data_IF_754268226850
#
_entry.id   IF_754268226850
#
_cell.length_a   1.000
_cell.length_b   1.000
_cell.length_c   1.000
_cell.angle_alpha   90.00
_cell.angle_beta   90.00
_cell.angle_gamma   90.00
#
_symmetry.space_group_name_H-M   'P 1'
#
loop_
_entity.id
_entity.type
_entity.pdbx_description
1 polymer ?
#
# COMPACT_ATOMS: atom_id res chain seq x y z
N UNK A 1 0.49 22.30 -46.32
CA UNK A 1 0.30 20.48 -46.37
C UNK A 1 0.37 20.17 -44.98
N UNK A 2 -1.00 19.89 -44.69
CA UNK A 2 -1.48 19.11 -43.18
C UNK A 2 -0.86 17.55 -43.21
N UNK A 3 -0.09 17.42 -42.38
CA UNK A 3 0.47 15.93 -41.62
C UNK A 3 -0.78 15.43 -41.26
N UNK A 4 -1.25 14.04 -41.54
CA UNK A 4 -2.03 13.43 -41.81
C UNK A 4 -1.82 12.45 -40.10
N UNK A 5 -2.85 12.92 -38.79
CA UNK A 5 -2.46 12.67 -37.79
C UNK A 5 -2.29 10.70 -37.68
N UNK A 6 -3.68 10.23 -38.68
CA UNK A 6 -3.45 8.94 -38.57
C UNK A 6 -1.87 7.97 -39.20
N UNK A 7 -1.03 8.63 -40.38
CA UNK A 7 -0.35 8.51 -40.36
C UNK A 7 1.15 8.38 -39.29
N UNK A 8 0.78 8.99 -38.68
CA UNK A 8 1.81 9.37 -37.29
C UNK A 8 1.37 8.41 -35.81
N UNK A 9 0.30 7.79 -35.90
CA UNK A 9 -0.66 6.90 -35.33
C UNK A 9 1.07 5.65 -34.76
N UNK A 10 1.45 5.11 -35.89
CA UNK A 10 2.63 3.96 -35.82
C UNK A 10 4.16 4.65 -35.57
N UNK A 11 4.37 5.74 -36.01
CA UNK A 11 5.49 6.58 -35.43
C UNK A 11 5.26 6.93 -34.22
N UNK A 12 3.94 7.51 -33.39
CA UNK A 12 4.10 7.76 -32.28
C UNK A 12 4.17 6.47 -30.92
N UNK A 13 3.87 5.11 -31.75
CA UNK A 13 4.11 4.05 -30.77
C UNK A 13 5.41 3.78 -31.11
N UNK A 14 6.18 4.08 -32.27
CA UNK A 14 7.61 3.89 -32.39
C UNK A 14 8.86 4.50 -31.67
N UNK A 15 8.01 5.64 -31.19
CA UNK A 15 8.66 6.63 -30.68
C UNK A 15 8.56 6.57 -29.28
N UNK A 16 7.68 6.01 -28.68
CA UNK A 16 7.44 5.50 -27.22
C UNK A 16 8.17 4.31 -26.86
N UNK A 17 7.95 3.26 -28.01
CA UNK A 17 8.88 2.19 -27.58
C UNK A 17 10.48 2.86 -27.81
N UNK A 18 10.78 3.40 -28.25
CA UNK A 18 12.35 3.62 -28.47
C UNK A 18 12.86 4.79 -27.43
N UNK A 19 11.60 5.25 -26.80
CA UNK A 19 12.26 6.16 -25.59
C UNK A 19 12.49 5.55 -24.30
N UNK A 20 11.52 4.00 -24.20
CA UNK A 20 11.44 3.15 -22.96
C UNK A 20 12.12 2.06 -23.30
N UNK A 21 13.04 1.89 -24.42
CA UNK A 21 13.58 0.84 -24.65
C UNK A 21 15.40 1.08 -24.87
N UNK A 22 15.92 1.05 -23.55
CA UNK A 22 17.18 1.39 -23.11
C UNK A 22 18.69 0.22 -22.82
N UNK A 23 19.60 0.95 -22.89
CA UNK A 23 20.74 -0.57 -22.82
C UNK A 23 21.15 -0.40 -21.38
N UNK A 24 21.18 -1.23 -21.14
CA UNK A 24 21.57 -1.78 -19.35
C UNK A 24 23.13 -0.95 -19.54
N UNK A 25 23.92 -0.55 -20.40
CA UNK A 25 25.15 0.18 -19.98
C UNK A 25 24.76 1.93 -19.95
N UNK A 26 23.17 2.02 -20.04
CA UNK A 26 22.90 3.65 -19.80
C UNK A 26 23.63 4.16 -18.50
N UNK A 27 24.37 5.19 -18.82
CA UNK A 27 24.94 5.87 -17.95
C UNK A 27 24.31 5.96 -16.54
N UNK A 28 22.55 6.62 -17.03
CA UNK A 28 21.94 6.60 -15.91
C UNK A 28 21.25 5.49 -15.12
N UNK A 29 21.11 4.74 -15.73
CA UNK A 29 21.22 3.20 -15.10
C UNK A 29 22.24 2.74 -14.14
N UNK A 30 23.75 3.11 -14.63
CA UNK A 30 24.47 2.87 -14.31
C UNK A 30 24.77 3.81 -12.86
N UNK A 31 24.65 4.92 -12.97
CA UNK A 31 24.11 5.85 -12.24
C UNK A 31 23.40 5.54 -10.74
N UNK A 32 22.25 5.06 -11.21
CA UNK A 32 21.22 4.63 -9.97
C UNK A 32 21.53 3.33 -9.65
N UNK A 33 22.15 2.36 -9.91
CA UNK A 33 23.13 1.22 -9.73
C UNK A 33 24.33 1.71 -8.48
N UNK A 34 24.85 2.41 -8.78
CA UNK A 34 26.17 3.07 -7.79
C UNK A 34 25.66 3.68 -6.84
N UNK A 35 24.41 4.67 -6.92
CA UNK A 35 23.58 5.13 -5.90
C UNK A 35 23.40 3.99 -4.88
N UNK A 36 22.33 2.86 -5.33
CA UNK A 36 21.97 2.00 -4.64
C UNK A 36 22.99 1.07 -3.90
N UNK A 37 23.91 0.78 -4.16
CA UNK A 37 24.99 0.56 -3.80
C UNK A 37 25.77 1.18 -2.35
N UNK A 38 26.16 2.45 -3.14
CA UNK A 38 26.58 3.12 -2.28
C UNK A 38 26.43 4.36 -1.32
N UNK A 39 25.27 4.48 -1.87
CA UNK A 39 24.43 5.78 -0.89
C UNK A 39 23.45 4.83 0.29
N UNK A 40 23.56 3.84 0.53
CA UNK A 40 22.40 2.96 1.12
C UNK A 40 21.13 2.78 0.81
N UNK A 41 20.70 3.10 -0.51
CA UNK A 41 19.40 2.93 -0.89
C UNK A 41 18.70 1.81 -0.57
N UNK A 42 19.39 0.74 -0.22
CA UNK A 42 18.33 -0.20 0.56
C UNK A 42 18.18 -0.27 1.53
N UNK A 43 18.57 0.78 2.38
CA UNK A 43 17.91 1.34 3.61
C UNK A 43 16.74 2.32 3.36
N UNK A 44 16.44 2.69 1.93
CA UNK A 44 15.29 3.69 1.62
C UNK A 44 14.29 2.83 2.19
N UNK A 45 12.90 3.60 2.46
CA UNK A 45 11.65 3.45 3.16
C UNK A 45 11.31 2.74 4.44
N UNK A 46 9.76 2.54 5.06
CA UNK A 46 9.84 2.66 5.82
C UNK A 46 10.57 1.38 6.87
N UNK A 47 10.95 1.39 7.83
CA UNK A 47 11.27 -0.47 8.60
C UNK A 47 10.10 -0.56 9.23
N UNK A 48 9.80 -2.30 8.93
CA UNK A 48 8.95 -3.17 9.80
C UNK A 48 9.35 -3.40 11.34
N UNK A 49 8.03 -3.36 11.81
CA UNK A 49 8.07 -3.47 13.52
C UNK A 49 8.67 -5.08 13.93
N UNK A 50 9.46 -5.85 13.37
CA UNK A 50 9.63 -6.78 13.19
C UNK A 50 11.25 -7.31 13.21
N UNK A 51 11.71 -7.47 14.04
CA UNK A 51 13.25 -7.44 14.52
C UNK A 51 14.11 -8.47 13.66
N UNK A 52 13.45 -9.43 13.28
CA UNK A 52 13.95 -10.79 12.56
C UNK A 52 13.49 -10.00 10.75
N UNK A 53 13.36 -8.81 10.80
CA UNK A 53 13.05 -8.20 9.28
C UNK A 53 14.17 -7.07 9.38
N UNK A 54 13.86 -6.26 10.37
CA UNK A 54 14.76 -4.64 10.51
C UNK A 54 15.49 -4.34 9.43
N UNK A 55 16.21 -5.52 8.82
CA UNK A 55 17.81 -5.01 7.93
C UNK A 55 17.30 -6.02 6.93
N UNK A 56 16.09 -6.68 6.10
CA UNK A 56 16.04 -7.37 5.22
C UNK A 56 14.98 -7.33 4.70
N UNK A 57 13.57 -6.23 4.79
CA UNK A 57 12.74 -5.98 4.72
C UNK A 57 12.42 -4.62 4.97
N UNK A 58 12.03 -3.56 3.52
CA UNK A 58 11.47 -2.04 4.10
C UNK A 58 10.35 -2.15 2.92
N UNK A 59 9.21 -1.46 3.31
CA UNK A 59 8.23 -0.76 2.84
C UNK A 59 8.89 0.41 1.84
N UNK A 60 9.58 -0.07 0.62
CA UNK A 60 9.90 1.04 -0.11
C UNK A 60 8.66 1.85 -0.78
N UNK A 61 9.20 3.33 -1.57
CA UNK A 61 8.55 3.92 -1.96
C UNK A 61 8.15 2.97 -3.81
N UNK A 62 7.38 3.87 -4.39
CA UNK A 62 6.94 2.88 -5.41
C UNK A 62 6.33 1.48 -5.88
N UNK A 63 6.42 0.79 -4.37
CA UNK A 63 5.74 -0.60 -4.13
C UNK A 63 4.36 -0.61 -3.67
N UNK A 64 3.97 -2.07 -3.59
CA UNK A 64 3.01 -2.75 -3.36
C UNK A 64 3.28 -3.77 -2.78
N UNK A 65 2.46 -3.68 -1.69
CA UNK A 65 2.83 -5.42 -0.62
C UNK A 65 1.44 -5.95 -0.47
N UNK A 66 1.10 -6.98 -0.41
CA UNK A 66 -0.13 -7.46 -0.59
C UNK A 66 0.18 -8.37 0.76
N UNK A 67 -0.91 -8.18 1.58
CA UNK A 67 -1.28 -9.12 3.05
C UNK A 67 -1.77 -9.47 2.73
N UNK A 68 -2.00 -11.67 2.27
CA UNK A 68 -2.89 -12.09 1.94
C UNK A 68 -3.03 -13.09 3.68
N UNK A 69 -4.33 -13.69 3.29
CA UNK A 69 -4.52 -14.93 4.87
C UNK A 69 -6.26 -14.79 4.74
N UNK A 70 -6.22 -15.90 5.29
CA UNK A 70 -7.87 -16.61 5.53
C UNK A 70 -7.86 -15.57 6.74
N UNK A 71 -9.59 -15.36 7.07
CA UNK A 71 -10.57 -14.36 7.86
C UNK A 71 -9.58 -14.72 9.49
N UNK A 72 -9.64 -13.49 9.85
CA UNK A 72 -9.18 -13.37 11.77
C UNK A 72 -7.76 -14.08 11.66
N UNK A 73 -6.74 -14.20 10.72
CA UNK A 73 -5.54 -14.31 10.96
C UNK A 73 -4.64 -13.23 11.56
N UNK A 74 -5.48 -12.33 11.74
CA UNK A 74 -4.67 -11.27 12.35
C UNK A 74 -4.12 -9.67 11.01
N UNK A 75 -4.48 -9.88 10.04
CA UNK A 75 -3.67 -8.94 8.82
C UNK A 75 -4.18 -7.52 9.18
N UNK A 76 -5.50 -7.19 9.36
CA UNK A 76 -5.62 -6.09 9.92
C UNK A 76 -4.94 -4.89 11.21
N UNK A 77 -4.27 -6.55 12.16
CA UNK A 77 -3.76 -5.99 13.04
C UNK A 77 -2.31 -5.64 12.51
N UNK A 78 -1.67 -6.63 12.03
CA UNK A 78 -0.36 -6.11 11.70
C UNK A 78 -0.43 -5.18 10.93
N UNK A 79 -1.07 -4.75 9.77
CA UNK A 79 -1.41 -3.46 9.14
C UNK A 79 -0.93 -2.19 10.22
N UNK A 80 -1.95 -1.89 10.88
CA UNK A 80 -2.09 -1.54 11.98
C UNK A 80 -0.87 -1.27 12.22
N UNK A 81 -0.37 -2.43 13.25
CA UNK A 81 1.36 -2.12 13.27
C UNK A 81 2.22 -1.64 12.62
N UNK A 82 2.09 -1.90 11.72
CA UNK A 82 2.97 -1.19 10.38
C UNK A 82 2.56 0.36 10.11
N UNK A 83 1.34 0.97 10.08
CA UNK A 83 1.22 1.95 10.21
C UNK A 83 1.65 2.77 11.28
N UNK A 84 1.49 2.19 12.90
CA UNK A 84 1.65 3.04 13.96
C UNK A 84 3.65 3.18 13.86
N UNK A 85 4.78 2.23 13.36
CA UNK A 85 5.94 1.91 12.77
C UNK A 85 6.09 2.74 12.33
N UNK A 86 5.40 2.78 11.05
CA UNK A 86 5.73 4.26 10.28
C UNK A 86 5.69 6.09 10.45
N UNK A 87 4.70 5.84 11.39
CA UNK A 87 4.37 7.17 12.57
C UNK A 87 5.43 7.51 13.52
N UNK A 88 6.04 6.12 14.30
CA UNK A 88 7.32 6.40 14.71
C UNK A 88 8.27 7.14 14.00
N UNK A 89 8.99 6.54 12.80
CA UNK A 89 9.88 6.94 12.00
C UNK A 89 9.65 8.38 11.07
N UNK A 90 8.36 8.89 12.23
CA UNK A 90 7.73 9.98 10.86
C UNK A 90 7.36 10.43 9.50
N UNK A 91 7.26 9.06 9.08
CA UNK A 91 6.19 8.45 8.15
C UNK A 91 4.80 9.23 8.27
N UNK A 92 3.87 9.74 7.34
CA UNK A 92 2.49 9.83 7.02
C UNK A 92 2.11 8.67 6.30
N UNK A 93 0.54 8.41 7.07
CA UNK A 93 -0.41 7.24 6.62
C UNK A 93 -1.64 7.64 6.33
N UNK A 94 -2.15 7.08 5.62
CA UNK A 94 -3.46 7.02 5.00
C UNK A 94 -3.86 5.20 5.31
N UNK A 95 -5.15 5.38 6.41
CA UNK A 95 -5.44 4.12 6.04
C UNK A 95 -7.34 4.41 5.23
N UNK A 96 -7.86 2.74 4.32
CA UNK A 96 -8.83 3.26 3.94
C UNK A 96 -9.30 1.93 4.24
N UNK A 97 -10.20 1.66 5.24
CA UNK A 97 -11.03 0.20 5.62
C UNK A 97 -12.09 0.49 5.53
N UNK A 98 -12.83 -0.42 4.33
CA UNK A 98 -14.30 -0.75 4.38
C UNK A 98 -14.97 -1.67 5.42
N UNK A 99 -13.50 -2.16 6.32
CA UNK A 99 -13.88 -3.13 7.21
C UNK A 99 -15.06 -2.34 8.34
N UNK A 100 -13.36 -1.27 8.84
CA UNK A 100 -13.39 -0.92 9.83
C UNK A 100 -13.87 1.05 9.84
N UNK A 101 -14.65 1.22 10.47
CA UNK A 101 -14.88 2.75 11.05
C UNK A 101 -13.51 3.01 11.68
N UNK A 102 -13.06 4.36 11.79
CA UNK A 102 -12.20 5.10 12.06
C UNK A 102 -11.88 5.01 13.88
N UNK A 103 -13.52 5.32 14.46
CA UNK A 103 -13.02 5.00 15.69
C UNK A 103 -12.53 3.50 16.23
N UNK A 104 -13.24 2.57 15.18
CA UNK A 104 -12.73 1.08 15.56
C UNK A 104 -11.16 1.06 15.24
N UNK A 105 -10.32 1.49 14.50
CA UNK A 105 -9.04 1.56 14.01
C UNK A 105 -8.32 1.85 14.84
N UNK A 106 -8.59 3.46 15.30
CA UNK A 106 -7.63 4.29 16.51
C UNK A 106 -7.82 3.68 18.07
N UNK A 107 -9.32 3.02 18.35
CA UNK A 107 -9.33 2.06 19.94
C UNK A 107 -8.37 1.42 19.30
N UNK A 108 -8.34 0.16 18.68
CA UNK A 108 -7.05 -0.98 18.35
C UNK A 108 -5.95 -0.24 18.12
N UNK A 109 -5.61 0.74 17.35
CA UNK A 109 -3.69 1.20 17.32
C UNK A 109 -3.68 1.67 18.72
N UNK A 110 -4.85 2.55 19.71
CA UNK A 110 -4.84 2.68 20.76
C UNK A 110 -3.92 1.61 22.07
N UNK A 111 -5.02 0.62 21.94
CA UNK A 111 -3.97 -0.52 22.36
C UNK A 111 -2.78 -0.79 22.25
N UNK A 112 -2.24 -1.15 20.88
CA UNK A 112 -1.03 -1.27 20.37
C UNK A 112 -0.38 -0.70 21.17
N UNK A 113 -0.19 0.44 20.94
CA UNK A 113 0.80 1.52 21.15
C UNK A 113 0.75 1.93 22.59
N UNK A 114 -0.43 1.28 23.60
CA UNK A 114 -0.01 1.56 25.43
C UNK A 114 -0.11 0.31 25.57
N UNK A 115 0.10 -0.81 24.84
CA UNK A 115 0.17 -2.12 25.42
C UNK A 115 -0.82 -2.56 26.53
N UNK A 116 -2.18 -1.87 26.46
CA UNK A 116 -3.24 -2.02 27.61
C UNK A 116 -4.68 -2.51 26.72
N UNK A 117 -4.93 -3.31 27.54
CA UNK A 117 -6.47 -3.89 26.66
C UNK A 117 -7.44 -3.08 26.80
N UNK A 118 -7.14 -2.01 27.95
CA UNK A 118 -8.25 -0.60 28.34
C UNK A 118 -7.41 0.72 28.87
N UNK A 119 -7.27 1.01 27.37
CA UNK A 119 -6.32 2.26 27.51
C UNK A 119 -6.55 3.19 28.53
N UNK A 120 -6.66 4.01 29.56
CA UNK A 120 -6.74 4.96 30.06
C UNK A 120 -7.25 6.02 29.54
N UNK A 121 -7.83 7.30 29.66
CA UNK A 121 -8.40 8.24 29.32
C UNK A 121 -7.19 8.78 28.76
N UNK A 122 -6.06 9.16 29.63
CA UNK A 122 -4.88 10.15 29.18
C UNK A 122 -4.12 9.37 28.69
N UNK A 123 -4.02 8.03 28.32
CA UNK A 123 -3.59 7.46 27.15
C UNK A 123 -3.67 7.55 25.71
N UNK A 124 -5.32 7.45 25.89
CA UNK A 124 -6.00 8.10 24.55
C UNK A 124 -6.07 9.28 24.10
N UNK A 125 -5.81 10.17 25.00
CA UNK A 125 -5.25 11.78 24.87
C UNK A 125 -3.93 11.62 24.35
N UNK A 126 -2.96 11.14 24.92
CA UNK A 126 -1.54 11.40 24.30
C UNK A 126 -1.44 10.55 22.82
N UNK A 127 -2.28 9.34 22.95
CA UNK A 127 -2.25 8.98 21.73
C UNK A 127 -3.07 9.44 20.61
N UNK A 128 -3.73 10.06 20.36
CA UNK A 128 -4.52 11.26 19.93
C UNK A 128 -3.64 12.60 19.31
N UNK A 129 -3.17 12.85 20.51
CA UNK A 129 -2.35 13.90 20.16
C UNK A 129 -0.35 13.44 19.49
N UNK A 130 -0.48 12.61 19.52
CA UNK A 130 0.94 11.93 18.79
C UNK A 130 0.41 11.19 17.86
N UNK A 131 -0.55 10.41 17.06
CA UNK A 131 -1.16 10.41 15.83
C UNK A 131 -1.55 11.36 15.36
N UNK A 132 -1.82 12.74 15.57
CA UNK A 132 -2.24 14.11 14.98
C UNK A 132 -1.04 14.06 13.57
N UNK A 133 -1.67 14.81 12.26
CA UNK A 133 -0.47 14.70 11.64
C UNK A 133 -0.10 13.56 10.94
N UNK A 134 0.01 12.21 11.30
CA UNK A 134 0.80 10.99 11.31
C UNK A 134 -0.15 10.09 10.36
N UNK A 135 -1.13 10.01 11.20
CA UNK A 135 -2.08 8.64 10.78
C UNK A 135 -3.26 9.96 10.19
N UNK A 136 -4.01 9.43 8.99
CA UNK A 136 -5.02 9.84 8.11
C UNK A 136 -6.07 8.60 8.65
N UNK A 137 -7.30 8.85 7.87
CA UNK A 137 -8.25 7.86 7.88
C UNK A 137 -8.70 8.17 6.47
N UNK A 138 -9.52 7.46 5.46
CA UNK A 138 -10.57 7.55 4.88
C UNK A 138 -11.86 7.42 5.33
N UNK A 139 -12.69 8.32 6.18
CA UNK A 139 -13.68 7.80 6.63
C UNK A 139 -15.54 8.35 5.61
N UNK A 140 -15.36 6.66 5.33
CA UNK A 140 -16.84 6.69 4.27
C UNK A 140 -17.44 5.12 4.57
N UNK A 141 -18.24 4.64 4.65
CA UNK A 141 -18.88 3.53 4.66
C UNK A 141 -19.08 3.08 2.83
N UNK A 142 -18.96 2.01 2.45
CA UNK A 142 -19.30 1.14 1.43
C UNK A 142 -18.06 0.57 0.61
N UNK A 143 -18.46 0.15 -0.60
CA UNK A 143 -17.69 0.19 -1.47
C UNK A 143 -17.04 1.49 -2.11
N UNK A 144 -16.12 1.03 -2.41
CA UNK A 144 -15.01 2.44 -3.34
C UNK A 144 -14.83 1.87 -4.75
N UNK A 145 -14.88 2.58 -5.58
CA UNK A 145 -14.36 1.59 -7.38
C UNK A 145 -12.87 2.50 -7.31
N UNK A 146 -12.24 1.46 -8.31
CA UNK A 146 -10.85 2.31 -7.94
C UNK A 146 -10.26 2.99 -8.63
N UNK A 147 -10.88 4.04 -9.38
CA UNK A 147 -10.77 5.15 -9.89
C UNK A 147 -10.53 6.34 -9.28
N UNK A 148 -11.87 6.40 -7.89
CA UNK A 148 -12.12 7.05 -6.59
C UNK A 148 -11.13 6.58 -5.64
N UNK A 149 -10.76 5.30 -5.83
CA UNK A 149 -9.30 4.71 -4.80
C UNK A 149 -8.76 5.71 -4.96
N UNK A 150 -7.86 5.43 -5.99
CA UNK A 150 -6.74 5.99 -6.71
C UNK A 150 -6.55 7.65 -6.64
N UNK A 151 -7.95 8.29 -6.60
CA UNK A 151 -8.16 9.81 -6.37
C UNK A 151 -7.63 10.25 -5.23
N UNK A 152 -8.46 9.18 -3.96
CA UNK A 152 -8.42 9.76 -2.85
C UNK A 152 -6.97 9.22 -2.23
N UNK A 153 -6.26 8.53 -2.65
CA UNK A 153 -4.74 8.29 -2.43
C UNK A 153 -3.73 9.19 -2.96
N UNK A 154 -3.69 10.16 -4.40
CA UNK A 154 -3.32 11.12 -4.42
C UNK A 154 -3.53 12.26 -4.17
N UNK A 155 -4.93 12.64 -3.51
CA UNK A 155 -5.22 13.99 -3.08
C UNK A 155 -4.46 13.72 -1.99
N UNK A 156 -4.51 12.86 -0.63
CA UNK A 156 -4.01 12.62 0.40
C UNK A 156 -2.39 12.80 0.03
N UNK A 157 -1.33 12.40 -0.63
CA UNK A 157 -0.10 12.04 -1.14
C UNK A 157 -0.05 13.43 -1.54
N UNK A 158 -0.48 13.99 -2.39
CA UNK A 158 -0.35 15.53 -2.82
C UNK A 158 -0.70 16.96 -1.42
N UNK A 159 -1.64 16.30 -0.94
CA UNK A 159 -2.14 17.73 0.34
C UNK A 159 -1.66 17.64 1.52
N UNK A 160 -1.18 15.75 2.03
CA UNK A 160 -1.10 15.79 3.11
C UNK A 160 0.72 15.21 3.70
N UNK A 161 1.20 14.72 2.38
CA UNK A 161 2.65 14.40 2.30
C UNK A 161 2.62 12.67 2.88
N UNK A 162 1.24 11.87 2.74
CA UNK A 162 1.28 10.35 2.66
C UNK A 162 2.52 10.01 1.96
N UNK A 163 3.01 9.06 2.47
CA UNK A 163 3.84 7.76 2.17
C UNK A 163 3.25 6.46 2.46
N UNK A 164 2.95 6.15 3.81
CA UNK A 164 2.37 4.84 3.36
C UNK A 164 0.84 4.45 3.57
N UNK A 165 -0.15 4.11 2.32
CA UNK A 165 -1.17 3.79 2.42
C UNK A 165 -1.67 2.12 2.94
N UNK A 166 -2.57 1.75 3.70
CA UNK A 166 -3.16 0.94 3.54
C UNK A 166 -4.47 1.00 3.23
N UNK A 167 -4.79 -0.49 2.25
CA UNK A 167 -5.79 -0.50 1.49
C UNK A 167 -6.73 -1.99 2.09
N UNK A 168 -7.67 -1.71 2.89
CA UNK A 168 -8.25 -3.16 4.03
C UNK A 168 -9.54 -3.23 3.68
N UNK A 169 -10.27 -4.01 2.98
CA UNK A 169 -9.49 -5.06 2.07
C UNK A 169 -10.15 -5.18 0.88
N UNK A 170 -9.40 -5.85 -0.14
CA UNK A 170 -9.61 -5.75 -1.92
C UNK A 170 -10.93 -6.19 -1.82
N UNK A 171 -11.50 -7.42 -1.09
CA UNK A 171 -12.74 -7.98 -0.89
C UNK A 171 -14.31 -7.23 -1.32
N UNK A 172 -13.89 -5.90 -0.70
CA UNK A 172 -14.94 -4.77 -0.34
C UNK A 172 -14.84 -3.89 -1.40
N UNK A 173 -14.45 -3.85 -2.33
CA UNK A 173 -14.01 -2.91 -3.27
C UNK A 173 -15.10 -3.61 -4.70
N UNK A 174 -17.00 -2.83 -4.77
CA UNK A 174 -17.87 -3.30 -5.70
C UNK A 174 -17.69 -4.30 -6.54
N UNK A 175 -16.89 -5.73 -6.25
CA UNK A 175 -16.73 -6.50 -7.42
C UNK A 175 -17.04 -8.03 -6.72
N UNK A 176 -17.45 -8.97 -7.49
CA UNK A 176 -17.57 -10.29 -6.95
C UNK A 176 -16.45 -10.96 -6.47
N UNK A 177 -16.65 -11.90 -5.74
CA UNK A 177 -15.31 -12.20 -5.34
C UNK A 177 -14.48 -13.79 -5.77
N UNK A 178 -15.19 -13.78 -7.04
CA UNK A 178 -15.22 -14.56 -8.38
C UNK A 178 -14.73 -13.53 -9.84
N UNK A 179 -14.81 -12.57 -9.56
CA UNK A 179 -14.07 -11.11 -10.14
C UNK A 179 -13.06 -11.00 -10.45
N UNK A 180 -11.78 -12.61 -10.87
CA UNK A 180 -10.49 -11.98 -10.97
C UNK A 180 -10.11 -10.92 -11.98
N UNK A 181 -11.07 -10.63 -12.96
CA UNK A 181 -10.50 -9.64 -13.71
C UNK A 181 -10.54 -8.14 -12.99
N UNK A 182 -11.46 -7.67 -11.88
CA UNK A 182 -11.66 -6.74 -11.18
C UNK A 182 -10.24 -6.38 -10.38
N UNK A 183 -10.22 -7.52 -9.55
CA UNK A 183 -9.30 -7.73 -8.93
C UNK A 183 -7.81 -7.31 -9.53
N UNK A 184 -7.35 -7.94 -10.44
CA UNK A 184 -6.64 -7.37 -11.20
C UNK A 184 -6.33 -6.32 -11.93
N UNK A 185 -7.76 -5.56 -12.27
CA UNK A 185 -7.80 -4.34 -12.20
C UNK A 185 -7.21 -3.18 -10.87
N UNK A 186 -7.88 -3.72 -10.06
CA UNK A 186 -7.57 -2.87 -8.72
C UNK A 186 -5.99 -2.74 -8.43
N UNK A 187 -5.41 -3.94 -8.30
CA UNK A 187 -4.22 -4.64 -8.04
C UNK A 187 -3.25 -3.59 -9.16
N UNK A 188 -3.39 -3.26 -10.35
CA UNK A 188 -2.59 -2.98 -11.22
C UNK A 188 -2.87 -1.39 -11.18
N UNK A 189 -3.82 -0.99 -11.01
CA UNK A 189 -4.36 0.56 -10.61
C UNK A 189 -3.68 0.72 -9.13
N UNK A 190 -3.72 0.22 -8.22
CA UNK A 190 -3.05 0.47 -7.00
C UNK A 190 -1.12 0.48 -7.35
N UNK A 191 -1.01 -0.53 -7.84
CA UNK A 191 0.72 -0.68 -7.64
C UNK A 191 1.40 0.60 -9.22
N UNK A 192 0.19 0.87 -10.15
CA UNK A 192 0.42 2.02 -10.69
C UNK A 192 1.01 3.39 -10.04
N UNK A 193 -0.17 3.24 -8.90
CA UNK A 193 -0.86 4.65 -8.37
C UNK A 193 0.82 4.78 -6.97
N UNK A 194 1.01 3.54 -6.80
CA UNK A 194 2.29 3.63 -5.99
C UNK A 194 3.42 4.26 -6.55
N UNK A 195 3.59 3.72 -7.79
CA UNK A 195 5.10 4.25 -8.64
C UNK A 195 4.82 5.77 -9.03
N UNK A 196 3.60 5.92 -9.42
CA UNK A 196 3.33 7.34 -10.02
C UNK A 196 3.59 8.74 -8.78
N UNK A 197 2.82 8.16 -7.23
CA UNK A 197 3.28 9.19 -6.69
C UNK A 197 4.17 9.36 -5.40
N UNK A 198 5.27 7.83 -5.47
CA UNK A 198 6.53 7.63 -4.67
C UNK A 198 6.11 7.38 -3.50
N UNK A 199 4.72 6.55 -3.13
CA UNK A 199 4.16 5.89 -1.93
C UNK A 199 4.63 4.85 -2.49
N UNK A 200 3.76 4.20 -0.28
CA UNK A 200 4.00 2.26 -0.14
C UNK A 200 2.95 2.35 -0.60
N UNK A 201 2.09 1.07 -0.88
CA UNK A 201 0.82 0.62 -0.83
C UNK A 201 0.40 -0.81 -0.06
N UNK A 202 -0.14 -1.02 1.06
CA UNK A 202 -0.36 -2.17 1.84
C UNK A 202 -1.79 -2.81 1.31
N UNK A 203 -2.01 -3.49 0.40
CA UNK A 203 -3.55 -4.29 -0.35
C UNK A 203 -3.34 -5.21 0.98
N UNK A 204 -4.81 -5.59 1.69
CA UNK A 204 -5.47 -6.44 2.16
C UNK A 204 -5.98 -7.18 1.43
N UNK A 205 -5.74 -8.77 1.63
CA UNK A 205 -6.38 -9.66 0.24
C UNK A 205 -6.49 -10.83 1.46
N UNK A 206 -8.44 -11.39 1.37
CA UNK A 206 -8.63 -12.59 1.99
C UNK A 206 -8.42 -13.97 1.08
N UNK A 207 -7.72 -14.92 1.34
CA UNK A 207 -7.87 -16.23 0.82
C UNK A 207 -8.91 -16.86 1.17
N UNK A 208 -9.64 -17.64 0.43
CA UNK A 208 -10.75 -18.37 0.50
C UNK A 208 -9.59 -19.62 1.74
N UNK A 209 -10.59 -20.18 2.48
CA UNK A 209 -10.46 -21.43 3.34
C UNK A 209 -10.34 -22.58 2.14
N UNK A 210 -9.07 -22.69 1.94
CA UNK A 210 -8.93 -24.35 1.40
C UNK A 210 -10.04 -25.30 2.02
N UNK A 211 -10.46 -26.25 0.83
CA UNK A 211 -10.67 -27.12 1.59
C UNK A 211 -9.86 -28.21 2.28
N UNK A 212 -9.89 -28.73 3.88
CA UNK A 212 -9.21 -29.28 4.46
C UNK A 212 -8.16 -30.48 3.94
N UNK A 213 -7.15 -29.94 3.92
CA UNK A 213 -6.23 -31.16 3.34
C UNK A 213 -6.22 -32.46 3.91
N UNK A 214 -7.11 -32.93 4.53
CA UNK A 214 -7.50 -33.97 5.68
C UNK A 214 -7.76 -35.36 4.29
N UNK A 215 -8.55 -34.58 3.20
CA UNK A 215 -9.26 -35.75 2.07
C UNK A 215 -8.16 -36.13 1.57
N UNK A 216 -7.03 -35.83 1.06
CA UNK A 216 -5.94 -36.57 0.38
C UNK A 216 -4.96 -37.17 1.05
N UNK A 217 -5.09 -38.08 2.22
CA UNK A 217 -4.19 -38.61 2.64
C UNK A 217 -4.94 -40.37 2.79
N UNK A 218 -6.02 -40.17 2.59
CA UNK A 218 -6.98 -41.50 2.33
C UNK A 218 -7.55 -42.02 0.99
N UNK A 219 -6.37 -41.92 -0.02
CA UNK A 219 -6.27 -42.60 -1.80
C UNK A 219 -5.21 -43.53 -1.47
#
# INVERSE_FOLDING_TARGET
MRIDEERLKPYRKMTDAQRNIRSAGDPEFTQQVLDHYMLGENLKGIEVPFNAYKHRFRLKPEELTVLGGINGAGKSLLASQMILHAGEQGYKSLSISMEMSPKAQLARMNRQASLQAEPLVDSISAFGEWAKDKIYFYDQHGSVDPNTLVSIIRYAADNYGIKLVLVDSLMTMSMASDDWNGQKAVVNALANCARNLGVHVILVAHAKKGEKVTDRLDK
#
